data_IF_013081418074
#
_entry.id   IF_013081418074
#
_cell.length_a   1.000
_cell.length_b   1.000
_cell.length_c   1.000
_cell.angle_alpha   90.00
_cell.angle_beta   90.00
_cell.angle_gamma   90.00
#
_symmetry.space_group_name_H-M   'P 1'
#
loop_
_entity.id
_entity.type
_entity.pdbx_description
1 polymer ?
#
# COMPACT_ATOMS: atom_id res chain seq x y z
N UNK A 1 -14.03 -14.31 -16.22
CA UNK A 1 -13.96 -14.56 -14.92
C UNK A 1 -13.34 -13.90 -14.28
N UNK A 2 -12.29 -13.35 -13.50
CA UNK A 2 -11.38 -13.22 -12.91
C UNK A 2 -10.74 -14.39 -12.05
N UNK A 3 -9.61 -14.56 -12.61
CA UNK A 3 -8.87 -15.75 -12.03
C UNK A 3 -8.98 -16.17 -10.99
N UNK A 4 -9.15 -16.07 -9.60
CA UNK A 4 -9.56 -15.98 -8.19
C UNK A 4 -8.12 -16.73 -7.85
N UNK A 5 -7.00 -16.13 -7.89
CA UNK A 5 -6.21 -16.93 -6.89
C UNK A 5 -5.07 -16.23 -6.19
N UNK A 6 -4.43 -16.54 -5.37
CA UNK A 6 -3.68 -16.22 -4.33
C UNK A 6 -2.86 -14.69 -5.14
N UNK A 7 -2.16 -14.34 -6.19
CA UNK A 7 -2.03 -13.45 -7.19
C UNK A 7 -2.65 -12.24 -7.05
N UNK A 8 -3.94 -12.94 -7.75
CA UNK A 8 -5.32 -11.71 -8.12
C UNK A 8 -5.75 -11.19 -6.82
N UNK A 9 -5.99 -12.19 -5.65
CA UNK A 9 -6.46 -11.63 -4.27
C UNK A 9 -5.47 -10.96 -3.46
N UNK A 10 -4.01 -11.21 -3.46
CA UNK A 10 -3.42 -10.37 -3.03
C UNK A 10 -3.15 -8.43 -3.88
N UNK A 11 -2.87 -8.61 -5.20
CA UNK A 11 -3.69 -7.56 -6.32
C UNK A 11 -4.59 -6.51 -5.58
N UNK A 12 -5.86 -7.35 -5.50
CA UNK A 12 -7.50 -7.06 -5.29
C UNK A 12 -7.37 -6.23 -3.68
N UNK A 13 -6.40 -6.73 -2.90
CA UNK A 13 -6.72 -6.06 -1.38
C UNK A 13 -5.71 -4.96 -1.80
N UNK A 14 -4.48 -4.55 -2.12
CA UNK A 14 -3.86 -3.53 -2.66
C UNK A 14 -4.83 -2.24 -3.40
N UNK A 15 -5.51 -3.09 -4.13
CA UNK A 15 -6.59 -2.10 -5.13
C UNK A 15 -7.30 -1.67 -4.53
N UNK A 16 -8.09 -1.96 -3.40
CA UNK A 16 -9.25 -1.43 -2.41
C UNK A 16 -8.47 -0.68 -1.95
N UNK A 17 -7.46 -0.70 -1.03
CA UNK A 17 -7.19 0.32 -0.51
C UNK A 17 -6.15 2.14 -1.03
N UNK A 18 -6.48 1.33 -2.18
CA UNK A 18 -5.65 2.83 -3.88
C UNK A 18 -6.95 3.05 -4.04
N UNK A 19 -7.83 2.63 -4.62
CA UNK A 19 -9.05 2.86 -4.47
C UNK A 19 -9.71 3.90 -3.16
N UNK A 20 -9.67 3.65 -1.53
CA UNK A 20 -10.21 3.88 -1.02
C UNK A 20 -9.06 5.64 -1.14
N UNK A 21 -8.23 5.44 -0.82
CA UNK A 21 -7.11 6.48 -0.47
C UNK A 21 -7.65 8.03 -1.88
N UNK A 22 -7.69 7.02 -3.32
CA UNK A 22 -7.94 8.07 -4.26
C UNK A 22 -8.70 8.73 -3.88
N UNK A 23 -10.54 8.04 -3.07
CA UNK A 23 -11.48 8.42 -3.38
C UNK A 23 -11.44 9.74 -2.29
N UNK A 24 -10.56 9.57 -1.36
CA UNK A 24 -10.65 10.34 -0.15
C UNK A 24 -9.50 11.73 -0.59
N UNK A 25 -9.15 12.25 -1.82
CA UNK A 25 -8.50 12.95 -2.89
C UNK A 25 -6.66 12.61 -2.50
N UNK A 26 -6.47 11.54 -2.43
CA UNK A 26 -4.67 11.41 -2.39
C UNK A 26 -4.62 11.21 -3.53
N UNK A 27 -3.07 11.78 -3.70
CA UNK A 27 -2.60 11.44 -5.32
C UNK A 27 -1.90 10.01 -5.30
N UNK A 28 -2.43 8.71 -5.97
CA UNK A 28 -1.94 7.65 -5.27
C UNK A 28 -1.76 7.07 -6.97
N UNK A 29 -0.83 6.77 -7.49
CA UNK A 29 -0.73 6.32 -8.62
C UNK A 29 -0.97 4.54 -8.65
N UNK A 30 -0.85 4.26 -10.41
CA UNK A 30 -1.17 2.63 -10.43
C UNK A 30 -0.02 2.35 -11.26
N UNK A 31 0.89 1.00 -10.74
CA UNK A 31 1.39 0.37 -11.48
C UNK A 31 1.28 -0.01 -12.49
N UNK A 32 2.42 -0.43 -13.76
CA UNK A 32 1.84 -1.14 -15.01
C UNK A 32 1.28 -2.76 -14.82
N UNK A 33 0.50 -3.22 -15.86
CA UNK A 33 0.31 -4.37 -15.46
C UNK A 33 1.45 -5.62 -15.20
N UNK A 34 1.88 -6.59 -14.70
CA UNK A 34 3.06 -7.27 -14.90
C UNK A 34 2.23 -8.83 -14.84
N UNK A 35 2.95 -9.79 -15.45
CA UNK A 35 2.77 -11.26 -15.39
C UNK A 35 3.29 -12.09 -14.38
N UNK A 36 3.09 -13.07 -13.50
CA UNK A 36 3.65 -13.91 -12.91
C UNK A 36 3.06 -15.22 -12.80
N UNK A 37 3.65 -16.35 -13.33
CA UNK A 37 3.03 -17.45 -13.56
C UNK A 37 2.15 -17.58 -14.45
N UNK A 38 1.75 -16.61 -15.16
CA UNK A 38 0.58 -16.59 -16.09
C UNK A 38 -0.45 -15.99 -15.27
N UNK A 39 -0.28 -15.31 -14.23
CA UNK A 39 -1.44 -14.56 -13.90
C UNK A 39 -0.83 -13.28 -13.62
N UNK A 40 -1.85 -12.39 -14.59
CA UNK A 40 -1.96 -10.73 -14.90
C UNK A 40 -2.39 -9.88 -13.91
N UNK A 41 -1.53 -8.79 -13.05
CA UNK A 41 -1.80 -8.24 -11.67
C UNK A 41 -1.09 -7.06 -12.04
N UNK A 42 -1.95 -6.10 -11.06
CA UNK A 42 -1.48 -4.81 -10.94
C UNK A 42 -0.89 -4.71 -9.12
N UNK A 43 0.42 -4.66 -9.42
CA UNK A 43 1.77 -5.05 -8.71
C UNK A 43 1.65 -4.06 -7.66
N UNK A 44 1.46 -2.62 -8.00
CA UNK A 44 1.48 -1.79 -6.84
C UNK A 44 1.03 -0.38 -7.35
N UNK A 45 0.90 0.68 -6.46
CA UNK A 45 1.61 0.69 -5.11
C UNK A 45 0.60 0.31 -3.67
N UNK A 46 1.76 -1.03 -2.72
CA UNK A 46 1.34 -2.25 -1.50
C UNK A 46 1.23 -0.61 -0.94
N UNK A 47 -0.28 -0.60 -0.63
CA UNK A 47 -0.95 0.05 0.87
C UNK A 47 -1.51 -0.71 1.86
N UNK A 48 -0.40 -0.77 2.97
CA UNK A 48 -1.07 -1.42 4.16
C UNK A 48 -1.44 -0.67 5.31
N UNK A 49 -2.86 -0.05 5.40
CA UNK A 49 -3.19 0.53 6.41
C UNK A 49 -4.00 -0.38 7.61
N UNK A 50 -3.59 -0.74 8.59
CA UNK A 50 -3.28 -1.90 9.78
C UNK A 50 -4.87 -1.34 10.66
N UNK A 51 -5.45 -2.00 11.23
CA UNK A 51 -6.69 -1.95 11.84
C UNK A 51 -6.39 -1.21 12.70
N UNK A 52 -5.29 -0.97 13.45
CA UNK A 52 -4.63 0.26 14.65
C UNK A 52 -5.03 1.55 14.19
N UNK A 53 -4.77 1.83 12.34
CA UNK A 53 -4.99 3.18 12.26
C UNK A 53 -6.22 3.42 11.76
N UNK A 54 -6.41 2.76 10.95
CA UNK A 54 -7.72 2.66 10.20
C UNK A 54 -9.04 1.59 10.34
N UNK A 55 -9.88 1.27 10.33
CA UNK A 55 -10.92 0.11 10.58
C UNK A 55 -11.76 0.49 10.18
N UNK A 56 -12.50 1.69 9.72
CA UNK A 56 -13.25 1.81 8.84
C UNK A 56 -13.17 3.17 7.38
N UNK A 57 -13.99 2.95 6.45
CA UNK A 57 -14.01 4.20 5.52
C UNK A 57 -13.65 5.32 6.14
N UNK A 58 -14.71 5.33 6.96
CA UNK A 58 -14.80 7.01 7.53
C UNK A 58 -13.90 7.92 8.54
N UNK A 59 -12.73 6.97 8.75
CA UNK A 59 -11.82 7.30 9.40
C UNK A 59 -10.71 8.26 8.59
N UNK A 60 -10.75 7.37 7.03
CA UNK A 60 -9.50 8.17 6.49
C UNK A 60 -9.49 9.47 6.25
N UNK A 61 -10.26 10.41 6.43
CA UNK A 61 -11.03 12.01 6.73
C UNK A 61 -9.69 12.25 7.81
N UNK A 62 -9.82 11.88 8.81
CA UNK A 62 -9.27 12.55 10.10
C UNK A 62 -8.02 11.65 9.84
N UNK A 63 -7.45 10.56 9.58
CA UNK A 63 -6.21 10.18 9.18
C UNK A 63 -5.24 11.50 7.83
N UNK A 64 -6.04 11.46 7.08
CA UNK A 64 -5.64 12.21 6.10
C UNK A 64 -6.36 13.40 5.37
N UNK A 65 -5.86 14.09 6.67
CA UNK A 65 -6.68 15.70 6.65
C UNK A 65 -6.45 16.38 5.63
N UNK A 66 -5.28 16.17 4.57
CA UNK A 66 -5.15 17.24 3.26
C UNK A 66 -4.26 16.22 2.19
N UNK A 67 -5.72 15.46 1.92
CA UNK A 67 -4.95 14.32 1.02
C UNK A 67 -4.70 14.70 -0.33
N UNK A 68 -4.91 15.37 -0.69
CA UNK A 68 -3.85 16.64 -1.75
C UNK A 68 -2.58 16.62 -1.77
N UNK A 69 -2.45 17.03 -0.88
CA UNK A 69 -0.72 17.17 -0.27
C UNK A 69 -0.03 15.20 -0.04
N UNK A 70 -1.06 14.22 -0.27
CA UNK A 70 -0.49 13.08 -0.40
C UNK A 70 -0.25 12.31 -1.20
N UNK A 71 0.87 12.29 -1.99
CA UNK A 71 0.96 11.55 -3.05
C UNK A 71 2.00 10.23 -3.39
N UNK A 72 2.01 9.28 -3.67
CA UNK A 72 2.47 7.91 -3.51
C UNK A 72 2.54 7.39 -5.08
N UNK A 73 3.58 7.24 -5.40
CA UNK A 73 4.35 6.82 -6.40
C UNK A 73 3.99 5.07 -6.70
N UNK A 74 3.92 5.39 -8.08
CA UNK A 74 3.60 3.82 -8.81
C UNK A 74 4.44 2.37 -7.87
N UNK A 75 5.79 2.69 -7.61
CA UNK A 75 6.52 1.74 -6.88
C UNK A 75 6.50 1.61 -5.66
N UNK A 76 5.91 2.36 -4.96
CA UNK A 76 5.71 2.55 -3.51
C UNK A 76 5.33 1.08 -2.51
N UNK A 77 5.84 1.45 -1.37
CA UNK A 77 5.05 0.55 -0.45
C UNK A 77 5.02 1.26 0.98
N UNK A 78 4.09 1.42 1.20
CA UNK A 78 3.15 1.74 2.62
C UNK A 78 2.72 1.05 3.50
N UNK A 79 3.23 0.85 4.54
CA UNK A 79 2.76 0.30 5.59
C UNK A 79 2.46 1.41 6.64
N UNK A 80 0.89 1.78 7.93
CA UNK A 80 0.90 2.46 8.66
C UNK A 80 -0.19 1.85 9.49
N UNK A 81 0.48 1.91 10.88
CA UNK A 81 0.31 1.40 11.86
C UNK A 81 0.31 2.55 13.41
N UNK A 82 -1.24 1.93 14.41
CA UNK A 82 -1.02 2.73 15.28
C UNK A 82 -2.19 3.96 15.13
N UNK A 83 -3.05 4.36 16.15
CA UNK A 83 -4.25 5.23 16.37
C UNK A 83 -3.93 6.59 16.66
N UNK A 84 -2.31 6.80 17.11
CA UNK A 84 -2.29 8.36 16.88
C UNK A 84 -1.71 8.83 16.15
N UNK A 85 -1.41 7.96 14.66
CA UNK A 85 -0.94 8.83 13.40
C UNK A 85 -2.13 9.52 12.84
N UNK A 86 -1.54 10.40 12.23
CA UNK A 86 -1.78 11.33 11.49
C UNK A 86 -1.12 11.81 9.92
N UNK A 87 -1.57 11.85 9.22
CA UNK A 87 -0.76 12.08 7.56
C UNK A 87 -1.48 13.41 6.69
N UNK A 88 -0.48 14.42 7.61
CA UNK A 88 -0.74 15.64 6.47
C UNK A 88 -0.03 15.81 5.16
N UNK A 89 0.95 15.23 5.22
CA UNK A 89 1.72 15.79 3.50
C UNK A 89 2.54 14.69 3.29
N UNK A 90 2.77 14.15 2.40
CA UNK A 90 3.57 12.81 2.01
C UNK A 90 4.17 12.36 0.55
N UNK A 91 5.24 12.40 0.29
CA UNK A 91 5.89 12.17 -0.97
C UNK A 91 6.22 10.89 -1.26
N UNK A 92 5.83 9.84 -1.74
CA UNK A 92 6.58 8.38 -1.14
C UNK A 92 6.88 8.19 -2.75
N UNK A 93 8.15 7.90 -3.14
CA UNK A 93 8.66 6.94 -4.05
C UNK A 93 9.48 5.77 -3.45
N UNK A 94 9.07 5.00 -3.35
CA UNK A 94 9.72 3.75 -2.28
C UNK A 94 8.65 2.36 -1.15
N UNK A 95 9.89 2.35 -0.31
CA UNK A 95 9.04 2.07 0.82
C UNK A 95 9.08 2.61 2.39
N UNK A 96 8.18 2.43 3.21
CA UNK A 96 7.47 3.56 4.26
C UNK A 96 7.18 2.56 5.16
N UNK A 97 7.80 2.36 6.17
CA UNK A 97 6.45 1.64 7.32
C UNK A 97 6.28 3.44 8.78
N UNK A 98 5.46 3.39 8.50
CA UNK A 98 5.05 4.11 9.97
C UNK A 98 4.05 3.33 11.19
N UNK A 99 4.88 3.37 12.43
CA UNK A 99 4.57 2.30 13.60
C UNK A 99 4.14 3.80 14.65
N UNK A 100 3.24 3.46 15.05
CA UNK A 100 3.04 4.55 16.41
C UNK A 100 2.20 3.54 17.44
N UNK A 101 3.32 3.58 18.54
CA UNK A 101 2.88 2.83 19.99
C UNK A 101 1.72 3.11 20.67
N UNK A 102 1.18 2.33 21.17
CA UNK A 102 -0.26 2.69 22.34
C UNK A 102 0.14 3.53 23.23
N UNK A 103 -0.85 5.14 23.04
CA UNK A 103 -0.45 5.89 24.06
C UNK A 103 0.47 7.44 23.15
N UNK A 104 1.09 6.84 22.12
CA UNK A 104 1.85 7.49 21.56
C UNK A 104 0.74 8.68 19.95
N UNK A 105 1.19 9.61 19.25
CA UNK A 105 0.82 10.37 18.93
C UNK A 105 1.72 10.82 17.93
N UNK A 106 1.64 10.59 16.70
CA UNK A 106 2.89 11.64 15.73
C UNK A 106 1.92 12.20 14.29
N UNK A 107 2.14 12.80 13.48
CA UNK A 107 2.00 13.65 13.23
C UNK A 107 2.77 13.88 11.75
N UNK A 108 2.80 13.17 10.87
CA UNK A 108 3.78 12.99 9.48
C UNK A 108 3.20 14.29 8.51
N UNK A 109 4.78 15.16 8.31
CA UNK A 109 4.20 16.83 7.84
C UNK A 109 5.60 16.72 6.96
N UNK A 110 5.46 17.26 5.47
CA UNK A 110 6.28 17.44 4.49
C UNK A 110 7.10 16.52 4.60
N UNK A 111 6.84 15.56 4.75
CA UNK A 111 7.96 14.42 4.12
C UNK A 111 7.75 13.46 3.41
N UNK A 112 9.96 13.44 2.75
CA UNK A 112 9.68 13.39 1.15
C UNK A 112 10.35 11.93 1.48
N UNK A 113 10.12 11.10 1.43
CA UNK A 113 11.10 9.61 0.72
C UNK A 113 11.33 9.15 -0.30
N UNK A 114 12.04 8.39 -0.60
CA UNK A 114 12.92 8.18 -1.58
C UNK A 114 14.29 7.22 -1.16
N UNK A 115 13.80 5.54 -1.93
CA UNK A 115 14.16 5.11 -1.53
C UNK A 115 14.47 3.51 -2.68
N UNK A 116 14.80 2.70 -2.15
CA UNK A 116 15.09 1.02 -3.15
C UNK A 116 13.80 0.80 -3.35
N UNK A 117 13.00 1.09 -1.96
CA UNK A 117 11.38 0.11 -2.25
C UNK A 117 11.70 -0.85 -2.30
N UNK A 118 10.76 -1.55 -2.10
CA UNK A 118 10.37 -2.88 -2.32
C UNK A 118 9.87 -3.94 -3.64
N UNK A 119 10.30 -4.26 -3.86
CA UNK A 119 10.29 -5.06 -5.56
C UNK A 119 9.05 -6.49 -5.18
N UNK A 120 9.01 -7.01 -5.94
CA UNK A 120 7.71 -8.08 -6.59
C UNK A 120 9.13 -8.85 -7.72
N UNK A 121 9.47 -10.20 -7.08
CA UNK A 121 10.29 -11.11 -7.86
C UNK A 121 9.42 -12.33 -8.46
N UNK A 122 9.39 -12.68 -9.13
CA UNK A 122 8.98 -14.00 -9.71
C UNK A 122 10.20 -15.07 -9.11
N UNK A 123 9.67 -15.66 -8.44
CA UNK A 123 10.52 -17.32 -8.05
C UNK A 123 9.37 -18.59 -8.00
N UNK A 124 9.77 -18.95 -9.39
CA UNK A 124 9.46 -20.70 -10.46
C UNK A 124 10.14 -21.66 -9.36
N UNK A 125 11.22 -21.27 -9.18
CA UNK A 125 11.83 -22.35 -7.94
C UNK A 125 11.56 -22.38 -6.68
N UNK A 126 10.52 -21.52 -6.14
CA UNK A 126 10.64 -21.48 -4.63
C UNK A 126 9.72 -22.87 -3.59
N UNK A 127 10.47 -23.30 -2.97
CA UNK A 127 9.94 -24.92 -2.25
C UNK A 127 8.52 -23.91 -1.20
N UNK A 128 8.53 -22.42 -1.07
CA UNK A 128 7.47 -22.24 -0.28
C UNK A 128 6.29 -22.07 -1.28
N UNK A 129 5.00 -22.89 -0.50
CA UNK A 129 3.96 -23.32 -1.31
C UNK A 129 3.09 -21.84 -1.29
N UNK A 130 3.63 -20.46 -0.09
CA UNK A 130 2.95 -19.52 -0.11
C UNK A 130 3.38 -18.73 -2.08
N UNK A 131 4.63 -18.85 -1.85
CA UNK A 131 5.27 -17.78 -3.06
C UNK A 131 5.14 -18.46 -4.67
N UNK A 132 4.75 -20.40 -4.43
CA UNK A 132 4.32 -20.95 -5.65
C UNK A 132 3.02 -20.44 -5.71
N UNK A 133 2.31 -20.68 -5.14
CA UNK A 133 0.84 -19.90 -4.68
C UNK A 133 0.46 -18.63 -5.69
N UNK A 134 1.36 -17.85 -5.44
CA UNK A 134 0.92 -16.58 -6.13
C UNK A 134 2.28 -16.27 -6.85
N UNK A 135 3.49 -16.63 -7.45
CA UNK A 135 4.21 -16.57 -8.37
C UNK A 135 5.83 -15.99 -8.52
N UNK A 136 5.38 -15.09 -6.72
CA UNK A 136 6.51 -13.80 -6.92
C UNK A 136 6.71 -13.57 -5.39
#
# INVERSE_FOLDING_TARGET
TQPGTAATGEADQYGATRSLLKSSGCKVEEAEKETYGGVTVVPGPQIVLKPSFVSCPGEIGEKFPSPEKVKISARSSLVVEGKGVVIESLDLDGALVIKCEEGASGTVRDLVVKNDGWVKVADPSSESEVLAMRGY
#
